data_IF_750167905554
#
_entry.id   IF_750167905554
#
_cell.length_a   1.000
_cell.length_b   1.000
_cell.length_c   1.000
_cell.angle_alpha   90.00
_cell.angle_beta   90.00
_cell.angle_gamma   90.00
#
_symmetry.space_group_name_H-M   'P 1'
#
loop_
_entity.id
_entity.type
_entity.pdbx_description
1 polymer ?
#
# COMPACT_ATOMS: atom_id res chain seq x y z
N UNK A 1 8.17 72.65 -6.64
CA UNK A 1 9.19 72.12 -7.91
C UNK A 1 8.64 70.81 -8.72
N UNK A 2 7.92 70.84 -9.68
CA UNK A 2 6.73 70.50 -10.47
C UNK A 2 7.93 69.39 -11.21
N UNK A 3 8.31 68.40 -10.88
CA UNK A 3 9.14 67.09 -11.00
C UNK A 3 8.80 67.29 -12.47
N UNK A 4 9.62 67.44 -13.79
CA UNK A 4 8.76 67.01 -14.80
C UNK A 4 9.04 65.03 -15.58
N UNK A 5 8.14 64.35 -15.86
CA UNK A 5 8.17 63.29 -16.09
C UNK A 5 8.89 63.18 -17.23
N UNK A 6 10.02 62.09 -17.28
CA UNK A 6 10.81 62.22 -18.95
C UNK A 6 10.49 61.32 -19.37
N UNK A 7 10.55 61.18 -20.51
CA UNK A 7 10.60 59.53 -21.34
C UNK A 7 10.72 58.52 -20.99
N UNK A 8 11.94 58.91 -20.29
CA UNK A 8 12.39 57.30 -19.43
C UNK A 8 11.41 56.91 -18.44
N UNK A 9 11.20 58.12 -17.82
CA UNK A 9 10.30 57.52 -16.98
C UNK A 9 9.15 56.32 -17.29
N UNK A 10 8.46 57.21 -18.54
CA UNK A 10 6.99 56.22 -19.46
C UNK A 10 7.56 55.20 -19.75
N UNK A 11 8.71 54.93 -19.94
CA UNK A 11 9.28 53.68 -20.58
C UNK A 11 9.42 52.50 -19.42
N UNK A 12 10.15 52.98 -18.42
CA UNK A 12 10.45 51.40 -17.38
C UNK A 12 8.93 51.82 -16.87
N UNK A 13 8.02 53.09 -16.44
CA UNK A 13 6.90 52.58 -16.31
C UNK A 13 5.85 51.54 -17.16
N UNK A 14 5.91 51.60 -18.33
CA UNK A 14 5.34 50.91 -19.02
C UNK A 14 5.77 49.47 -19.57
N UNK A 15 7.62 48.85 -19.33
CA UNK A 15 8.00 47.87 -19.49
C UNK A 15 7.56 47.09 -17.59
N UNK A 16 7.32 48.44 -16.68
CA UNK A 16 7.30 47.61 -15.16
C UNK A 16 5.87 46.40 -15.47
N UNK A 17 4.88 47.73 -16.20
CA UNK A 17 3.18 47.23 -15.56
C UNK A 17 3.60 45.73 -16.90
N UNK A 18 4.09 45.82 -18.42
CA UNK A 18 4.27 44.70 -19.36
C UNK A 18 4.31 43.43 -18.45
N UNK A 19 5.25 43.87 -17.57
CA UNK A 19 6.22 42.78 -16.98
C UNK A 19 5.01 42.32 -16.23
N UNK A 20 4.11 42.90 -14.96
CA UNK A 20 3.93 42.80 -14.08
C UNK A 20 2.55 42.30 -14.72
N UNK A 21 1.94 42.42 -15.75
CA UNK A 21 0.60 41.69 -16.27
C UNK A 21 0.95 40.34 -17.13
N UNK A 22 1.96 40.43 -17.70
CA UNK A 22 2.53 39.37 -17.77
C UNK A 22 2.53 38.05 -16.64
N UNK A 23 3.18 38.61 -15.69
CA UNK A 23 3.67 38.04 -14.60
C UNK A 23 2.48 37.13 -13.91
N UNK A 24 1.18 38.31 -14.22
CA UNK A 24 -0.07 37.51 -13.08
C UNK A 24 -0.93 36.66 -13.95
N UNK A 25 -0.72 37.42 -15.51
CA UNK A 25 -1.14 35.97 -16.54
C UNK A 25 -0.91 34.60 -16.04
N UNK A 26 0.84 34.34 -16.69
CA UNK A 26 1.43 33.29 -16.26
C UNK A 26 0.92 32.44 -14.95
N UNK A 27 1.11 33.32 -14.13
CA UNK A 27 0.81 33.02 -12.69
C UNK A 27 -0.43 32.81 -12.81
N UNK A 28 -1.60 33.32 -12.50
CA UNK A 28 -3.34 33.03 -12.73
C UNK A 28 -3.73 31.86 -13.36
N UNK A 29 -2.95 31.71 -14.81
CA UNK A 29 -2.94 30.62 -15.92
C UNK A 29 -2.61 29.64 -15.63
N UNK A 30 -1.51 29.12 -14.49
CA UNK A 30 -0.29 28.29 -14.51
C UNK A 30 -0.77 26.95 -13.35
N UNK A 31 -1.72 27.99 -12.13
CA UNK A 31 -2.26 26.88 -11.41
C UNK A 31 -3.68 26.28 -11.49
N UNK A 32 -4.36 26.74 -12.57
CA UNK A 32 -5.81 26.42 -12.80
C UNK A 32 -5.82 24.88 -13.68
N UNK A 33 -4.25 24.59 -14.24
CA UNK A 33 -4.31 24.01 -15.24
C UNK A 33 -4.18 22.27 -14.80
N UNK A 34 -3.34 22.33 -12.88
CA UNK A 34 -2.57 20.86 -12.58
C UNK A 34 -3.70 20.46 -11.38
N UNK A 35 -4.66 20.75 -11.44
CA UNK A 35 -5.71 20.39 -10.54
C UNK A 35 -6.47 18.91 -10.62
N UNK A 36 -6.51 18.76 -12.27
CA UNK A 36 -7.38 16.98 -12.43
C UNK A 36 -6.40 16.13 -11.83
N UNK A 37 -6.19 15.82 -10.62
CA UNK A 37 -5.67 14.95 -9.95
C UNK A 37 -6.43 13.62 -10.38
N UNK A 38 -5.82 13.30 -11.49
CA UNK A 38 -6.60 11.87 -11.58
C UNK A 38 -6.61 10.73 -10.53
N UNK A 39 -7.33 11.06 -9.54
CA UNK A 39 -7.20 10.19 -8.44
C UNK A 39 -7.12 8.49 -9.23
N UNK A 40 -6.32 8.00 -8.49
CA UNK A 40 -6.00 6.59 -9.21
C UNK A 40 -7.36 6.21 -8.62
N UNK A 41 -7.59 4.99 -9.18
CA UNK A 41 -9.24 3.93 -8.52
C UNK A 41 -8.79 3.46 -7.47
N UNK A 42 -9.73 3.82 -6.78
CA UNK A 42 -9.80 3.15 -5.33
C UNK A 42 -10.27 2.35 -5.60
N UNK A 43 -9.20 0.76 -4.72
CA UNK A 43 -9.79 -0.63 -5.01
C UNK A 43 -10.34 -0.94 -3.69
N UNK A 44 -11.35 -1.60 -3.60
CA UNK A 44 -12.25 -2.21 -2.35
C UNK A 44 -11.43 -3.70 -2.43
N UNK A 45 -10.77 -4.28 -1.22
CA UNK A 45 -10.62 -5.59 -1.26
C UNK A 45 -11.23 -6.35 -0.26
N UNK A 46 -12.14 -7.18 -0.76
CA UNK A 46 -13.05 -7.96 0.33
C UNK A 46 -11.79 -9.36 0.53
N UNK A 47 -12.08 -9.34 2.05
CA UNK A 47 -10.98 -10.91 2.20
C UNK A 47 -12.28 -12.25 1.98
N UNK A 48 -11.54 -12.97 0.86
CA UNK A 48 -12.39 -14.17 0.52
C UNK A 48 -12.21 -14.94 1.96
N UNK A 49 -13.11 -15.77 2.06
CA UNK A 49 -12.79 -16.36 3.43
C UNK A 49 -13.16 -18.29 2.80
N UNK A 50 -13.67 -18.46 1.37
CA UNK A 50 -13.53 -19.47 0.78
C UNK A 50 -12.87 -19.37 -0.53
N UNK A 51 -12.44 -20.57 -1.01
CA UNK A 51 -12.14 -20.14 -2.13
C UNK A 51 -12.41 -21.84 -3.32
N UNK A 52 -13.09 -21.73 -4.73
CA UNK A 52 -13.53 -22.44 -5.33
C UNK A 52 -11.64 -22.96 -6.25
N UNK A 53 -12.10 -24.46 -6.28
CA UNK A 53 -11.14 -24.70 -6.86
C UNK A 53 -11.61 -24.86 -8.53
N UNK A 54 -13.00 -24.48 -9.27
CA UNK A 54 -13.07 -23.56 -10.53
C UNK A 54 -12.79 -22.26 -10.58
N UNK A 55 -11.90 -21.90 -11.40
CA UNK A 55 -11.90 -20.64 -11.80
C UNK A 55 -13.65 -19.48 -12.79
N UNK A 56 -13.86 -18.50 -12.36
CA UNK A 56 -15.18 -18.22 -12.60
C UNK A 56 -14.50 -17.67 -14.27
N UNK A 57 -15.72 -18.07 -15.49
CA UNK A 57 -15.00 -17.43 -16.59
C UNK A 57 -14.92 -15.87 -16.59
N UNK A 58 -15.79 -15.28 -16.03
CA UNK A 58 -15.78 -14.15 -15.91
C UNK A 58 -16.05 -13.26 -14.30
N UNK A 59 -14.92 -12.72 -14.15
CA UNK A 59 -14.71 -11.92 -12.85
C UNK A 59 -15.14 -10.15 -12.88
N UNK A 60 -16.12 -10.07 -11.76
CA UNK A 60 -16.42 -8.74 -12.11
C UNK A 60 -15.78 -8.16 -11.18
N UNK A 61 -14.96 -8.75 -9.65
CA UNK A 61 -14.08 -8.54 -8.89
C UNK A 61 -12.91 -8.78 -8.64
N UNK A 62 -11.95 -8.45 -7.99
CA UNK A 62 -10.34 -8.79 -8.01
C UNK A 62 -10.47 -8.96 -6.42
N UNK A 63 -10.31 -11.09 -6.15
CA UNK A 63 -9.92 -11.36 -4.56
C UNK A 63 -8.85 -12.14 -5.16
N UNK A 64 -8.44 -12.62 -3.90
CA UNK A 64 -7.19 -13.71 -3.89
C UNK A 64 -7.43 -14.92 -3.85
N UNK A 65 -9.00 -14.96 -3.69
CA UNK A 65 -9.13 -16.62 -4.24
C UNK A 65 -10.17 -16.37 -5.19
N UNK A 66 -10.56 -18.26 -6.09
CA UNK A 66 -11.38 -17.88 -7.04
C UNK A 66 -12.95 -17.82 -6.02
N UNK A 67 -14.10 -17.29 -6.53
CA UNK A 67 -15.29 -16.99 -6.17
C UNK A 67 -16.58 -17.75 -7.03
N UNK A 68 -17.08 -18.30 -7.07
CA UNK A 68 -17.89 -18.90 -8.12
C UNK A 68 -19.43 -18.21 -7.39
N UNK A 69 -20.11 -17.38 -7.65
CA UNK A 69 -21.72 -16.91 -6.94
C UNK A 69 -22.16 -17.88 -7.53
N UNK A 70 -23.32 -17.60 -6.73
CA UNK A 70 -24.57 -18.82 -7.06
C UNK A 70 -26.08 -18.12 -7.58
N UNK A 71 -25.39 -16.55 -8.32
CA UNK A 71 -26.82 -15.23 -8.50
C UNK A 71 -26.77 -15.84 -9.65
N UNK A 72 -27.91 -15.74 -10.28
CA UNK A 72 -28.75 -15.81 -11.27
C UNK A 72 -28.98 -14.39 -12.57
N UNK A 73 -28.36 -13.20 -11.71
CA UNK A 73 -28.68 -12.00 -12.46
C UNK A 73 -27.57 -11.52 -13.47
N UNK A 74 -28.60 -10.74 -14.67
CA UNK A 74 -27.71 -10.88 -15.93
C UNK A 74 -26.01 -9.56 -15.55
N UNK A 75 -26.79 -8.66 -14.61
CA UNK A 75 -25.73 -7.54 -14.37
C UNK A 75 -24.82 -8.05 -12.99
N UNK A 76 -23.82 -7.26 -12.96
CA UNK A 76 -23.18 -6.99 -11.51
C UNK A 76 -23.89 -5.91 -10.54
N UNK A 77 -24.25 -6.59 -9.13
CA UNK A 77 -24.87 -5.89 -8.22
C UNK A 77 -23.90 -5.95 -6.69
N UNK A 78 -24.05 -4.42 -6.51
CA UNK A 78 -23.22 -4.39 -5.29
C UNK A 78 -23.45 -5.45 -4.35
N UNK A 79 -23.32 -6.51 -3.31
CA UNK A 79 -23.74 -7.40 -2.33
C UNK A 79 -24.39 -6.34 -1.08
N UNK A 80 -26.04 -6.49 -1.37
CA UNK A 80 -27.15 -5.92 -0.41
C UNK A 80 -27.65 -6.91 1.02
N UNK A 81 -27.74 -6.41 1.57
CA UNK A 81 -28.52 -7.34 2.89
C UNK A 81 -29.81 -7.10 2.57
N UNK A 82 -31.01 -7.85 2.70
CA UNK A 82 -32.09 -8.09 2.92
C UNK A 82 -32.35 -7.58 4.55
N UNK A 83 -31.70 -7.33 5.38
CA UNK A 83 -31.63 -7.56 7.00
C UNK A 83 -31.32 -5.53 6.81
N UNK A 84 -32.14 -5.22 7.87
CA UNK A 84 -31.76 -3.67 8.13
C UNK A 84 -31.02 -4.12 9.79
N UNK A 85 -30.00 -3.23 9.49
CA UNK A 85 -29.13 -3.35 10.87
C UNK A 85 -29.56 -2.45 12.34
N UNK A 86 -29.60 -3.53 12.94
CA UNK A 86 -30.41 -2.43 14.13
C UNK A 86 -29.78 -1.69 14.80
N UNK A 87 -28.75 -0.78 14.10
CA UNK A 87 -28.08 0.48 14.50
C UNK A 87 -27.43 1.06 13.40
N UNK A 88 -28.20 2.12 12.84
CA UNK A 88 -28.03 3.62 11.94
C UNK A 88 -27.17 4.37 13.02
N UNK A 89 -26.11 4.10 14.15
CA UNK A 89 -25.44 5.72 14.33
C UNK A 89 -25.58 6.63 13.78
N UNK A 90 -26.44 7.67 13.55
CA UNK A 90 -26.88 9.10 12.64
C UNK A 90 -26.07 10.24 13.38
N UNK A 91 -25.27 9.51 14.42
CA UNK A 91 -24.67 10.50 15.24
C UNK A 91 -23.13 10.12 15.35
N UNK A 92 -22.17 10.77 14.53
CA UNK A 92 -20.62 11.00 14.52
C UNK A 92 -20.30 10.92 16.33
N UNK A 93 -19.98 9.65 16.97
CA UNK A 93 -19.32 10.17 17.74
C UNK A 93 -18.14 9.97 17.96
N UNK A 94 -17.24 11.56 17.68
CA UNK A 94 -15.79 11.02 17.52
C UNK A 94 -15.10 10.04 18.40
N UNK A 95 -14.95 8.84 18.18
CA UNK A 95 -13.98 8.21 18.62
C UNK A 95 -12.12 8.68 18.05
N UNK A 96 -11.59 8.82 19.42
CA UNK A 96 -10.05 9.38 18.88
C UNK A 96 -9.55 8.75 18.41
N UNK A 97 -9.38 8.72 17.28
CA UNK A 97 -8.08 7.87 16.17
C UNK A 97 -7.00 8.08 16.59
N UNK A 98 -6.36 8.54 17.84
CA UNK A 98 -5.19 7.67 17.93
C UNK A 98 -5.53 6.49 18.92
N UNK A 99 -4.76 5.29 17.76
CA UNK A 99 -4.71 3.76 18.35
C UNK A 99 -3.53 3.75 19.77
N UNK A 100 -4.52 3.79 20.51
CA UNK A 100 -4.18 2.93 22.24
C UNK A 100 -2.96 2.11 21.95
N UNK A 101 -2.04 2.17 21.97
CA UNK A 101 -1.17 1.01 22.07
C UNK A 101 -1.09 0.41 23.56
N UNK A 102 -1.71 -0.64 23.73
CA UNK A 102 -1.70 -1.50 24.78
C UNK A 102 -0.01 -0.92 25.47
N UNK A 103 -0.42 0.01 26.46
CA UNK A 103 0.72 0.01 26.99
C UNK A 103 0.57 -1.09 28.49
N UNK A 104 1.97 -1.99 28.08
CA UNK A 104 1.92 -3.07 29.04
C UNK A 104 2.41 -2.41 30.19
N UNK A 105 1.82 -2.24 30.92
CA UNK A 105 1.89 -2.57 32.51
C UNK A 105 3.01 -3.65 32.89
N UNK A 106 4.48 -3.14 32.76
CA UNK A 106 5.16 -4.21 33.17
C UNK A 106 5.08 -4.16 35.03
N UNK A 107 4.30 -4.79 35.52
CA UNK A 107 4.38 -5.57 36.76
C UNK A 107 5.92 -6.29 36.89
N UNK A 108 6.57 -5.26 37.52
CA UNK A 108 7.43 -6.23 37.68
C UNK A 108 7.66 -6.79 38.58
N UNK A 109 7.75 -8.07 37.84
CA UNK A 109 7.72 -9.85 38.21
C UNK A 109 9.14 -9.96 38.59
N UNK A 110 9.37 -10.49 39.76
CA UNK A 110 10.26 -10.54 40.47
C UNK A 110 11.16 -11.98 39.73
N UNK A 111 12.65 -11.90 39.32
CA UNK A 111 13.36 -13.24 38.48
C UNK A 111 13.26 -14.36 38.85
N UNK A 112 13.83 -16.04 38.24
CA UNK A 112 13.26 -16.82 38.70
C UNK A 112 11.92 -17.79 38.39
N UNK A 113 11.76 -17.85 37.01
CA UNK A 113 11.40 -18.73 36.53
C UNK A 113 12.01 -19.13 35.23
N UNK A 114 13.10 -19.75 35.15
CA UNK A 114 13.58 -20.67 33.62
C UNK A 114 13.18 -21.58 32.99
N UNK A 115 12.70 -21.66 32.46
CA UNK A 115 12.11 -22.67 31.50
C UNK A 115 12.27 -22.65 29.90
N UNK A 116 13.51 -22.88 29.63
CA UNK A 116 13.74 -22.69 27.99
C UNK A 116 13.23 -24.10 27.48
N UNK A 117 12.49 -23.84 26.22
CA UNK A 117 12.22 -24.57 25.24
C UNK A 117 12.81 -24.86 23.92
N UNK A 118 14.15 -25.38 23.48
CA UNK A 118 15.05 -25.38 22.86
C UNK A 118 14.00 -25.20 20.97
N UNK A 119 14.79 -23.80 20.60
CA UNK A 119 14.02 -23.75 19.20
C UNK A 119 15.05 -24.41 18.25
N UNK A 120 14.74 -24.61 17.08
CA UNK A 120 15.40 -24.70 15.63
C UNK A 120 15.04 -26.05 15.17
N UNK A 121 14.40 -26.70 14.75
CA UNK A 121 14.46 -27.62 13.73
C UNK A 121 14.99 -27.10 12.68
N UNK A 122 16.25 -27.31 12.31
CA UNK A 122 17.07 -26.77 10.73
C UNK A 122 16.28 -27.92 10.13
N UNK A 123 15.61 -27.43 8.91
CA UNK A 123 16.08 -27.85 7.28
C UNK A 123 16.39 -29.25 6.76
N UNK A 124 16.05 -30.47 7.17
CA UNK A 124 16.31 -32.16 7.04
C UNK A 124 16.24 -32.02 5.43
N UNK A 125 16.83 -31.15 3.98
CA UNK A 125 16.94 -32.22 2.49
C UNK A 125 17.83 -31.99 1.88
N UNK A 126 18.87 -32.70 2.30
CA UNK A 126 20.04 -32.95 1.03
C UNK A 126 21.49 -33.77 1.80
N UNK A 127 21.52 -34.69 1.48
CA UNK A 127 21.77 -35.91 2.05
C UNK A 127 22.29 -36.11 0.43
N UNK A 128 22.86 -35.79 -0.66
CA UNK A 128 24.19 -36.12 -1.79
C UNK A 128 25.14 -35.12 -1.60
N UNK A 129 25.78 -34.66 -1.12
CA UNK A 129 27.43 -34.49 -1.05
C UNK A 129 28.42 -34.89 -0.54
N UNK A 130 27.94 -35.78 0.63
CA UNK A 130 29.19 -36.83 1.54
C UNK A 130 29.15 -38.17 1.03
N UNK A 131 28.44 -38.24 -0.34
CA UNK A 131 28.84 -40.47 -0.39
C UNK A 131 29.47 -39.70 -1.77
N UNK A 132 29.72 -38.63 -2.40
CA UNK A 132 30.34 -38.44 -3.75
C UNK A 132 31.95 -38.57 -3.64
N UNK A 133 32.79 -37.94 -2.18
CA UNK A 133 33.62 -37.52 -1.68
C UNK A 133 34.51 -39.04 -1.17
N UNK A 134 33.97 -39.23 -0.86
CA UNK A 134 34.66 -40.83 0.09
C UNK A 134 34.89 -42.06 -1.55
N UNK A 135 34.24 -41.91 -2.10
CA UNK A 135 34.22 -42.51 -3.44
C UNK A 135 35.68 -41.99 -4.04
N UNK A 136 35.59 -40.67 -4.48
CA UNK A 136 36.76 -40.24 -4.98
C UNK A 136 37.89 -40.12 -4.39
N UNK A 137 37.73 -40.10 -2.96
CA UNK A 137 39.34 -40.80 -2.30
C UNK A 137 39.68 -42.43 -2.28
N UNK A 138 38.76 -43.02 -2.95
CA UNK A 138 39.08 -44.33 -2.40
C UNK A 138 39.76 -44.25 -3.64
N UNK A 139 38.95 -44.16 -4.76
CA UNK A 139 39.80 -44.40 -6.36
C UNK A 139 41.42 -43.57 -6.05
N UNK A 140 41.56 -42.61 -6.28
CA UNK A 140 42.76 -41.89 -5.57
C UNK A 140 43.79 -42.99 -4.48
N UNK A 141 43.50 -43.73 -3.88
CA UNK A 141 44.63 -43.97 -3.13
C UNK A 141 45.04 -45.75 -3.56
N UNK A 142 44.13 -46.42 -4.46
CA UNK A 142 44.32 -47.36 -5.33
C UNK A 142 45.21 -47.46 -6.51
N UNK A 143 44.87 -45.96 -6.80
CA UNK A 143 45.67 -46.06 -8.25
C UNK A 143 47.58 -45.91 -7.84
N UNK A 144 47.73 -45.99 -6.65
CA UNK A 144 48.92 -45.22 -6.17
C UNK A 144 49.87 -46.88 -5.19
N UNK A 145 49.13 -47.89 -5.15
CA UNK A 145 49.72 -48.95 -5.22
C UNK A 145 50.68 -49.89 -6.42
#
# INVERSE_FOLDING_TARGET
MDAAITPRDRLSFALFLAISLHAAIILGVGFVWTMERVRAPTIEVTLAQHDDLEAPERADFLAQHNQLGSGDAADTLETTTTEEAVFHDTVFRSVQETPVMPQEERKATDPFATVTTRSARDRQSSSETVAESERVEAWRNSARS
#
